data_IF_335490734034
#
_entry.id   IF_335490734034
#
_cell.length_a   1.000
_cell.length_b   1.000
_cell.length_c   1.000
_cell.angle_alpha   90.00
_cell.angle_beta   90.00
_cell.angle_gamma   90.00
#
_symmetry.space_group_name_H-M   'P 1'
#
loop_
_entity.id
_entity.type
_entity.pdbx_description
1 polymer ?
#
# COMPACT_ATOMS: atom_id res chain seq x y z
N UNK A 1 8.51 11.30 17.70
CA UNK A 1 8.55 11.85 16.52
C UNK A 1 8.83 10.70 15.58
N UNK A 2 8.35 10.49 14.36
CA UNK A 2 8.19 9.36 13.31
C UNK A 2 9.68 9.03 12.84
N UNK A 3 9.39 7.83 13.00
CA UNK A 3 10.77 7.01 13.14
C UNK A 3 11.05 6.19 11.83
N UNK A 4 9.91 5.33 11.97
CA UNK A 4 9.58 4.24 10.52
C UNK A 4 7.81 4.60 10.24
N UNK A 5 7.85 4.55 9.10
CA UNK A 5 6.58 5.06 8.10
C UNK A 5 6.45 3.76 6.94
N UNK A 6 5.18 2.90 7.17
CA UNK A 6 4.43 2.09 6.48
C UNK A 6 3.96 2.95 5.27
N UNK A 7 3.76 2.70 4.34
CA UNK A 7 3.06 3.35 2.89
C UNK A 7 2.61 2.14 2.24
N UNK A 8 1.28 2.21 2.29
CA UNK A 8 0.61 0.78 1.68
C UNK A 8 0.22 1.34 0.87
N UNK A 9 -0.05 1.00 -0.37
CA UNK A 9 -0.18 0.96 -2.11
C UNK A 9 -0.49 -0.26 -2.59
N UNK A 10 -1.93 -0.03 -3.17
CA UNK A 10 -2.86 -1.17 -4.03
C UNK A 10 -2.63 -1.06 -5.33
N UNK A 11 -1.22 -0.72 -6.11
CA UNK A 11 -0.62 -0.62 -7.77
C UNK A 11 -2.02 0.70 -8.61
N UNK A 12 -2.63 0.98 -7.86
CA UNK A 12 -3.43 1.60 -8.79
C UNK A 12 -2.91 2.99 -9.23
N UNK A 13 -2.78 4.15 -10.11
CA UNK A 13 -2.26 5.23 -10.45
C UNK A 13 -2.88 6.31 -9.22
N UNK A 14 -3.38 6.33 -8.99
CA UNK A 14 -4.27 7.15 -8.09
C UNK A 14 -3.61 6.90 -6.42
N UNK A 15 -3.44 5.81 -6.50
CA UNK A 15 -2.27 5.17 -4.93
C UNK A 15 -0.64 5.68 -5.26
N UNK A 16 -0.42 5.83 -6.30
CA UNK A 16 0.80 5.98 -6.38
C UNK A 16 0.67 8.18 -6.07
N UNK A 17 -0.12 8.89 -6.43
CA UNK A 17 -0.02 10.21 -5.86
C UNK A 17 -0.25 10.31 -3.98
N UNK A 18 -1.48 9.46 -3.64
CA UNK A 18 -1.39 9.44 -2.49
C UNK A 18 0.03 9.04 -1.84
N UNK A 19 0.73 8.11 -2.44
CA UNK A 19 2.14 7.61 -2.14
C UNK A 19 3.08 8.31 -1.87
N UNK A 20 3.35 9.56 -2.88
CA UNK A 20 3.61 10.86 -3.23
C UNK A 20 3.53 10.92 -2.18
N UNK A 21 2.54 12.10 -1.94
CA UNK A 21 2.25 12.95 -0.51
C UNK A 21 2.79 12.12 0.83
N UNK A 22 2.27 10.80 1.25
CA UNK A 22 3.31 10.32 2.23
C UNK A 22 4.79 9.97 2.54
N UNK A 23 5.32 9.99 1.10
CA UNK A 23 6.64 9.90 1.08
C UNK A 23 6.94 11.26 1.40
N UNK A 24 6.55 12.39 1.10
CA UNK A 24 6.99 13.86 1.49
C UNK A 24 6.80 13.96 2.31
N UNK A 25 5.93 13.40 3.35
CA UNK A 25 5.94 13.92 4.73
C UNK A 25 7.04 12.78 5.18
N UNK A 26 7.01 11.52 4.87
CA UNK A 26 7.99 10.79 5.64
C UNK A 26 9.81 11.75 5.66
N UNK A 27 10.02 12.54 4.41
CA UNK A 27 10.97 13.08 3.91
C UNK A 27 11.21 14.39 4.72
N UNK A 28 10.13 15.09 5.40
CA UNK A 28 9.93 16.09 6.26
C UNK A 28 10.39 15.51 7.44
N UNK A 29 9.93 14.56 8.09
CA UNK A 29 10.43 14.13 9.34
C UNK A 29 11.44 12.99 9.58
N UNK A 30 11.83 12.90 8.63
CA UNK A 30 13.30 12.25 8.94
C UNK A 30 13.20 10.62 8.89
N UNK A 31 11.76 10.24 8.58
CA UNK A 31 11.61 8.97 9.00
C UNK A 31 12.19 8.35 7.85
N UNK A 32 12.43 6.67 7.96
CA UNK A 32 12.81 5.29 7.23
C UNK A 32 11.79 5.06 6.87
N UNK A 33 11.40 4.81 5.93
CA UNK A 33 10.60 4.50 4.75
C UNK A 33 10.42 2.70 3.98
N UNK A 34 9.28 2.43 4.60
CA UNK A 34 8.90 0.50 4.20
C UNK A 34 7.35 0.85 3.53
N UNK A 35 7.63 0.52 2.30
CA UNK A 35 6.73 0.27 0.89
C UNK A 35 6.14 -0.61 0.96
N UNK A 36 4.77 -1.32 1.44
CA UNK A 36 4.21 -2.35 1.19
C UNK A 36 2.78 -2.54 0.04
N UNK A 37 3.25 -3.64 -0.81
CA UNK A 37 2.06 -3.24 -2.22
C UNK A 37 1.61 -4.81 -1.95
N UNK A 38 0.16 -4.75 -1.75
CA UNK A 38 -0.53 -5.47 -1.46
C UNK A 38 -1.00 -6.16 -2.58
N UNK A 39 -1.08 -7.56 -3.04
CA UNK A 39 -1.89 -8.24 -4.25
C UNK A 39 -2.74 -8.84 -3.42
N UNK A 40 -4.16 -8.95 -4.00
CA UNK A 40 -5.26 -9.29 -3.77
C UNK A 40 -5.30 -10.95 -3.87
N UNK A 41 -5.66 -11.60 -3.00
CA UNK A 41 -6.09 -12.66 -2.84
C UNK A 41 -6.63 -13.20 -3.62
N UNK A 42 -5.52 -14.23 -4.72
CA UNK A 42 -6.60 -15.12 -6.02
C UNK A 42 -7.89 -16.14 -5.48
N UNK A 43 -7.81 -16.63 -4.13
CA UNK A 43 -8.29 -17.58 -3.48
C UNK A 43 -10.13 -17.02 -3.64
N UNK A 44 -10.52 -15.89 -3.76
CA UNK A 44 -11.90 -15.51 -3.51
C UNK A 44 -12.37 -14.70 -4.65
N UNK A 45 -11.63 -14.58 -5.97
CA UNK A 45 -12.26 -13.85 -6.87
C UNK A 45 -12.63 -14.42 -8.28
N UNK A 46 -13.78 -13.99 -8.38
CA UNK A 46 -14.59 -14.95 -9.57
C UNK A 46 -13.29 -14.37 -11.32
N UNK A 47 -12.40 -13.20 -11.02
CA UNK A 47 -11.46 -13.21 -11.84
C UNK A 47 -10.29 -14.48 -12.00
N UNK A 48 -10.83 -15.51 -11.19
CA UNK A 48 -9.29 -16.53 -10.81
C UNK A 48 -10.42 -17.52 -11.92
N UNK A 49 -11.25 -18.09 -11.39
CA UNK A 49 -12.04 -18.93 -12.27
C UNK A 49 -12.01 -18.40 -13.78
N UNK A 50 -12.13 -16.88 -13.93
CA UNK A 50 -11.74 -17.08 -15.47
C UNK A 50 -10.28 -17.26 -15.51
N UNK A 51 -9.28 -16.46 -15.11
CA UNK A 51 -7.74 -16.65 -15.14
C UNK A 51 -7.34 -18.11 -14.69
N UNK A 52 -7.75 -19.24 -14.67
CA UNK A 52 -7.37 -20.14 -14.91
C UNK A 52 -7.71 -20.80 -16.43
N UNK A 53 -8.11 -20.21 -17.34
CA UNK A 53 -8.06 -19.87 -18.54
C UNK A 53 -6.78 -19.56 -18.90
N UNK A 54 -5.98 -18.23 -17.81
CA UNK A 54 -4.94 -17.74 -18.12
C UNK A 54 -3.91 -17.62 -16.94
N UNK A 55 -3.66 -18.07 -17.22
CA UNK A 55 -2.10 -18.16 -15.93
C UNK A 55 -1.53 -17.37 -16.13
N UNK A 56 -1.20 -16.69 -17.33
CA UNK A 56 0.04 -16.12 -17.92
C UNK A 56 -0.34 -14.65 -17.41
N UNK A 57 -1.83 -13.65 -17.33
CA UNK A 57 -1.81 -12.78 -17.12
C UNK A 57 -1.92 -12.97 -15.10
N UNK A 58 -1.87 -13.20 -14.28
CA UNK A 58 -1.29 -13.40 -13.19
C UNK A 58 0.21 -13.67 -12.69
N UNK A 59 0.76 -13.78 -13.08
CA UNK A 59 2.21 -13.96 -13.22
C UNK A 59 2.78 -12.46 -14.05
N UNK A 60 1.97 -12.03 -15.00
CA UNK A 60 2.03 -10.65 -15.11
C UNK A 60 1.72 -9.47 -14.60
N UNK A 61 0.41 -9.32 -13.76
CA UNK A 61 0.26 -8.36 -12.56
C UNK A 61 1.31 -8.68 -11.38
N UNK A 62 1.99 -9.72 -10.73
CA UNK A 62 2.52 -9.84 -9.93
C UNK A 62 3.72 -9.28 -10.38
N UNK A 63 4.67 -9.28 -11.23
CA UNK A 63 5.96 -8.68 -11.93
C UNK A 63 6.00 -7.18 -11.89
N UNK A 64 4.59 -7.01 -12.87
CA UNK A 64 4.33 -5.31 -13.01
C UNK A 64 4.61 -4.92 -11.58
N UNK A 65 3.53 -5.20 -10.37
CA UNK A 65 3.50 -4.64 -9.13
C UNK A 65 5.26 -4.62 -8.58
N UNK A 66 5.86 -6.01 -8.88
CA UNK A 66 6.83 -5.95 -8.61
C UNK A 66 8.58 -4.91 -8.74
N UNK A 67 7.78 -4.68 -10.18
CA UNK A 67 8.65 -3.14 -10.62
C UNK A 67 8.29 -2.06 -10.38
N UNK A 68 7.08 -1.84 -10.65
CA UNK A 68 6.25 -0.66 -9.66
C UNK A 68 6.95 -0.30 -8.31
N UNK A 69 7.19 -1.38 -7.52
CA UNK A 69 7.49 -1.30 -6.02
C UNK A 69 9.11 -0.90 -6.13
N UNK A 70 10.10 -1.79 -6.98
CA UNK A 70 11.27 -1.32 -7.24
C UNK A 70 11.56 -0.36 -7.40
N UNK A 71 10.88 0.26 -8.36
CA UNK A 71 11.05 1.83 -9.15
C UNK A 71 11.06 3.25 -8.03
N UNK A 72 9.78 3.02 -7.01
CA UNK A 72 9.12 3.79 -6.10
C UNK A 72 10.40 3.66 -5.23
N UNK A 73 11.04 2.48 -4.71
CA UNK A 73 11.99 2.60 -3.88
C UNK A 73 12.95 3.29 -4.37
N UNK A 74 13.53 3.01 -5.72
CA UNK A 74 14.75 3.50 -5.97
C UNK A 74 14.52 4.93 -6.39
N UNK A 75 13.75 5.46 -6.35
CA UNK A 75 13.29 7.12 -6.35
C UNK A 75 12.97 7.53 -5.15
N UNK A 76 13.00 6.96 -3.87
CA UNK A 76 12.84 7.23 -2.48
C UNK A 76 14.80 7.03 -2.26
N UNK A 77 15.15 6.32 -2.59
CA UNK A 77 16.66 5.90 -2.02
C UNK A 77 17.54 7.22 -2.61
N UNK A 78 17.19 7.76 -3.78
CA UNK A 78 17.50 9.00 -4.65
C UNK A 78 17.60 10.17 -3.95
N UNK A 79 16.51 10.75 -3.30
CA UNK A 79 16.01 11.37 -2.32
C UNK A 79 16.93 11.10 -1.15
N UNK A 80 17.96 10.57 -0.70
CA UNK A 80 18.59 9.92 0.19
C UNK A 80 17.87 9.36 1.46
N UNK A 81 16.37 8.62 1.14
CA UNK A 81 15.52 8.27 2.46
C UNK A 81 15.85 7.15 2.53
N UNK A 82 16.24 6.28 3.52
CA UNK A 82 16.11 4.64 3.51
C UNK A 82 14.92 4.39 3.63
N UNK A 83 14.76 3.31 2.38
CA UNK A 83 13.74 2.39 2.25
C UNK A 83 13.35 1.32 1.60
N UNK A 84 12.64 0.88 2.00
CA UNK A 84 12.37 -0.94 2.22
C UNK A 84 11.14 -1.08 1.44
N UNK A 85 11.02 -2.10 0.45
CA UNK A 85 9.61 -2.74 -0.46
C UNK A 85 9.61 -3.81 -0.47
N UNK A 86 8.31 -4.63 0.12
CA UNK A 86 7.94 -5.46 0.47
C UNK A 86 6.32 -5.71 -0.57
N UNK A 87 6.42 -6.98 -1.15
CA UNK A 87 5.21 -7.38 -2.00
C UNK A 87 4.90 -8.74 -1.27
N UNK A 88 2.99 -8.54 -0.92
CA UNK A 88 2.74 -9.58 0.09
C UNK A 88 1.10 -9.78 -1.04
N UNK A 89 1.06 -10.92 -0.58
CA UNK A 89 -0.80 -11.82 -1.02
C UNK A 89 -1.43 -11.73 0.21
N UNK A 90 -2.87 -10.89 0.17
CA UNK A 90 -3.64 -11.31 0.84
C UNK A 90 -4.91 -10.37 1.20
N UNK A 91 -5.32 -10.36 2.26
CA UNK A 91 -6.29 -9.15 2.42
C UNK A 91 -6.15 -8.23 3.22
N UNK A 92 -5.98 -7.12 2.59
CA UNK A 92 -5.54 -5.64 2.82
C UNK A 92 -5.35 -5.41 4.19
N UNK A 93 -6.07 -5.32 4.89
CA UNK A 93 -6.56 -5.12 6.66
C UNK A 93 -5.58 -5.65 7.34
N UNK A 94 -5.62 -7.26 7.70
CA UNK A 94 -4.63 -8.12 8.16
C UNK A 94 -3.23 -7.90 8.24
N UNK A 95 -3.08 -8.11 6.93
CA UNK A 95 -1.78 -7.71 5.98
C UNK A 95 -1.12 -6.90 6.51
N UNK A 96 -1.98 -5.46 6.36
CA UNK A 96 -1.26 -3.89 6.75
C UNK A 96 -1.09 -4.29 8.34
N UNK A 97 -2.15 -4.80 9.37
CA UNK A 97 -1.51 -4.85 10.59
C UNK A 97 -0.43 -5.63 10.79
N UNK A 98 -0.43 -6.90 10.24
CA UNK A 98 0.71 -7.74 10.37
C UNK A 98 2.11 -7.41 9.89
N UNK A 99 1.92 -6.15 9.02
CA UNK A 99 3.59 -5.31 8.64
C UNK A 99 3.58 -4.34 9.51
N UNK A 100 2.71 -3.79 10.27
CA UNK A 100 2.88 -2.62 11.02
C UNK A 100 3.74 -3.22 12.22
N UNK A 101 3.28 -4.36 12.72
CA UNK A 101 3.47 -4.76 13.85
C UNK A 101 4.92 -5.93 13.17
N UNK A 102 5.13 -6.35 12.68
CA UNK A 102 6.74 -6.51 12.32
C UNK A 102 7.82 -6.01 11.93
N UNK A 103 7.21 -4.83 11.36
CA UNK A 103 7.62 -3.73 11.32
C UNK A 103 8.73 -3.05 12.18
N UNK A 104 7.70 -3.15 13.19
CA UNK A 104 7.39 -2.06 14.49
C UNK A 104 7.32 -0.03 13.87
N UNK A 105 6.79 0.02 13.28
CA UNK A 105 6.09 1.34 12.24
C UNK A 105 5.63 2.01 13.10
N UNK A 106 5.55 3.53 13.19
CA UNK A 106 4.89 4.24 14.53
C UNK A 106 3.63 5.21 13.29
N UNK A 107 3.81 5.23 12.49
CA UNK A 107 3.00 5.92 10.94
C UNK A 107 2.58 4.72 10.21
N UNK A 108 1.16 4.71 9.63
CA UNK A 108 0.92 3.95 8.34
C UNK A 108 0.21 5.01 7.23
N UNK A 109 0.65 4.98 6.55
CA UNK A 109 0.40 6.03 5.32
C UNK A 109 -0.70 5.37 4.33
N UNK A 110 -2.08 5.78 3.96
CA UNK A 110 -2.76 4.88 3.30
C UNK A 110 -3.78 5.91 2.04
N UNK A 111 -3.58 5.74 0.85
CA UNK A 111 -3.96 6.81 0.04
C UNK A 111 -5.49 6.68 0.29
N UNK A 112 -6.75 7.69 0.06
CA UNK A 112 -7.63 7.51 -0.22
C UNK A 112 -8.16 8.56 -1.25
N UNK A 113 -8.37 7.62 -2.61
CA UNK A 113 -8.73 8.49 -3.74
C UNK A 113 -10.39 8.89 -4.19
N UNK A 114 -11.61 9.32 -4.16
CA UNK A 114 -12.46 9.24 -4.86
C UNK A 114 -12.66 8.41 -6.39
N UNK A 115 -13.31 7.29 -5.92
CA UNK A 115 -13.76 6.62 -7.26
C UNK A 115 -15.42 7.19 -7.41
N UNK A 116 -15.64 6.61 -9.09
CA UNK A 116 -16.96 6.76 -9.00
C UNK A 116 -18.00 5.73 -8.30
N UNK A 117 -17.09 4.97 -7.96
CA UNK A 117 -17.91 3.21 -7.24
C UNK A 117 -17.56 3.80 -5.34
N UNK A 118 -17.22 4.90 -4.98
CA UNK A 118 -16.93 4.88 -3.97
C UNK A 118 -15.86 2.96 -3.18
N UNK A 119 -15.27 3.00 -3.96
CA UNK A 119 -14.46 2.04 -3.16
C UNK A 119 -13.44 2.73 -2.90
N UNK A 120 -13.70 2.73 -1.08
CA UNK A 120 -12.41 2.61 -0.80
C UNK A 120 -11.24 1.69 0.18
N UNK A 121 -10.59 0.92 -0.85
CA UNK A 121 -10.10 -0.26 -0.72
C UNK A 121 -9.33 -0.60 1.02
N UNK A 122 -9.05 0.34 1.52
CA UNK A 122 -8.86 0.35 3.09
C UNK A 122 -10.11 0.67 3.90
N UNK A 123 -11.25 1.40 3.74
CA UNK A 123 -12.33 1.34 3.91
C UNK A 123 -13.45 0.84 4.27
N UNK A 124 -13.86 -0.55 3.28
CA UNK A 124 -15.10 -1.13 3.43
C UNK A 124 -15.77 -1.12 4.88
N UNK A 125 -16.63 -1.88 4.38
CA UNK A 125 -16.99 -2.88 6.51
C UNK A 125 -16.17 -2.85 7.42
N UNK A 126 -15.04 -2.58 7.01
CA UNK A 126 -13.63 -3.16 7.95
C UNK A 126 -12.56 -1.53 8.45
N UNK A 127 -13.14 -0.37 7.78
CA UNK A 127 -12.88 0.47 8.20
C UNK A 127 -12.02 1.12 9.26
N UNK A 128 -13.13 0.89 10.35
CA UNK A 128 -13.29 0.92 11.90
C UNK A 128 -12.15 -0.14 12.29
N UNK A 129 -11.99 -1.03 11.46
CA UNK A 129 -11.39 -2.24 12.35
C UNK A 129 -9.32 -1.91 12.06
N UNK A 130 -9.04 -1.12 10.99
CA UNK A 130 -7.81 -0.77 10.93
C UNK A 130 -7.67 0.13 11.75
N UNK A 131 -8.17 1.38 12.12
CA UNK A 131 -7.26 1.95 13.06
C UNK A 131 -7.89 1.78 14.50
N UNK A 132 -8.82 0.29 14.94
CA UNK A 132 -8.69 -0.19 16.57
C UNK A 132 -7.72 -1.30 16.15
N UNK A 133 -6.99 -1.90 14.89
CA UNK A 133 -6.05 -3.08 15.02
C UNK A 133 -4.67 -2.68 15.39
N UNK A 134 -4.69 -1.23 15.25
CA UNK A 134 -2.96 -0.20 14.70
C UNK A 134 -2.74 -0.04 16.00
N UNK A 135 -1.66 -0.32 16.76
CA UNK A 135 -1.21 1.09 17.72
C UNK A 135 0.04 1.80 17.36
N UNK A 136 -0.56 2.12 16.19
CA UNK A 136 0.40 3.16 15.85
C UNK A 136 -0.30 4.38 14.74
N UNK A 137 -0.18 5.46 14.50
CA UNK A 137 -0.82 6.84 14.00
C UNK A 137 -1.28 5.88 12.79
N UNK A 138 -2.35 6.63 12.06
CA UNK A 138 -2.97 6.50 10.71
C UNK A 138 -2.67 7.73 10.07
N UNK A 139 -2.34 7.92 8.94
CA UNK A 139 -2.52 8.62 7.83
C UNK A 139 -3.00 8.66 6.23
N UNK A 140 -4.11 9.20 6.62
CA UNK A 140 -5.17 9.33 5.08
C UNK A 140 -4.65 10.10 4.05
N UNK A 141 -3.85 9.88 3.15
CA UNK A 141 -3.45 10.87 2.14
C UNK A 141 -4.79 11.08 1.23
N UNK A 142 -4.99 11.98 1.18
CA UNK A 142 -6.49 11.95 -0.41
C UNK A 142 -5.86 12.97 -1.25
N UNK A 143 -5.89 12.28 -2.50
CA UNK A 143 -6.06 12.42 -3.55
C UNK A 143 -6.56 13.14 -4.31
N UNK A 144 -6.93 14.17 -4.90
CA UNK A 144 -7.70 15.21 -5.59
C UNK A 144 -7.58 14.19 -6.54
N UNK A 145 -9.26 13.90 -6.90
CA UNK A 145 -9.64 13.27 -8.22
C UNK A 145 -10.02 14.15 -9.60
N UNK A 146 -8.83 14.32 -10.77
CA UNK A 146 -9.48 14.92 -11.74
C UNK A 146 -10.29 14.69 -11.88
#
# INVERSE_FOLDING_TARGET
MFNRVLLCYDGSADGRRALKRGAEFAILVGAEVHVLSILASYAASPAVIAAAAGYVCLVDEEQRCRELLDDSIARLKSQGIKAYGYLARGNTIPTIVAYSKKLAVDLIVVGHYPTAEGRRWWAGPERASLAELVDCCLFIAVSEGT
#
